data_IF_514819066239
#
_entry.id   IF_514819066239
#
_cell.length_a   1.000
_cell.length_b   1.000
_cell.length_c   1.000
_cell.angle_alpha   90.00
_cell.angle_beta   90.00
_cell.angle_gamma   90.00
#
_symmetry.space_group_name_H-M   'P 1'
#
loop_
_entity.id
_entity.type
_entity.pdbx_description
1 polymer ?
#
# COMPACT_ATOMS: atom_id res chain seq x y z
N UNK A 1 50.41 48.16 42.79
CA UNK A 1 49.03 48.84 43.09
C UNK A 1 48.09 47.77 43.41
N UNK A 2 47.48 47.60 44.33
CA UNK A 2 46.74 47.92 45.25
C UNK A 2 45.75 48.88 44.81
N UNK A 3 44.49 49.16 44.93
CA UNK A 3 43.91 48.98 46.73
C UNK A 3 42.41 48.37 46.28
N UNK A 4 41.69 47.32 46.83
CA UNK A 4 40.68 47.72 48.20
C UNK A 4 38.95 47.62 47.57
N UNK A 5 38.36 46.71 47.24
CA UNK A 5 37.66 45.90 48.92
C UNK A 5 36.62 47.14 49.70
N UNK A 6 35.57 46.02 49.63
CA UNK A 6 34.53 46.51 50.72
C UNK A 6 33.34 46.86 50.41
N UNK A 7 32.12 46.48 51.35
CA UNK A 7 31.43 44.99 52.52
C UNK A 7 30.43 45.01 52.36
N UNK A 8 29.67 43.94 52.95
CA UNK A 8 29.07 43.45 53.41
C UNK A 8 27.75 43.62 54.24
N UNK A 9 26.36 43.45 53.86
CA UNK A 9 25.80 43.04 55.07
C UNK A 9 23.95 42.69 55.22
N UNK A 10 23.90 41.65 55.26
CA UNK A 10 22.35 41.38 55.45
C UNK A 10 21.87 42.00 56.91
N UNK A 11 21.09 41.71 57.55
CA UNK A 11 19.12 41.71 56.98
C UNK A 11 18.14 42.19 57.87
N UNK A 12 16.95 42.37 57.65
CA UNK A 12 15.60 41.70 58.78
C UNK A 12 14.97 42.77 59.55
N UNK A 13 13.44 42.35 59.71
CA UNK A 13 12.06 42.26 60.55
C UNK A 13 11.80 44.03 60.01
N UNK A 14 10.24 43.42 59.95
CA UNK A 14 9.23 43.05 61.40
C UNK A 14 7.81 42.68 61.15
N UNK A 15 7.51 41.21 61.33
CA UNK A 15 6.83 41.21 62.47
C UNK A 15 5.00 41.16 62.08
N UNK A 16 3.93 40.49 62.22
CA UNK A 16 3.26 40.09 63.95
C UNK A 16 2.27 39.47 63.47
N UNK A 17 1.40 38.38 64.20
CA UNK A 17 1.87 37.92 65.69
C UNK A 17 0.74 36.42 65.47
N UNK A 18 1.77 35.53 65.68
CA UNK A 18 1.26 34.49 67.14
C UNK A 18 -0.29 33.98 66.98
N UNK A 19 -0.46 33.14 68.68
CA UNK A 19 0.48 32.41 69.27
C UNK A 19 0.23 31.40 69.63
N UNK A 20 1.06 30.01 69.87
CA UNK A 20 0.68 29.33 71.08
C UNK A 20 0.14 27.70 70.51
N UNK A 21 0.39 26.66 70.88
CA UNK A 21 1.43 25.87 71.66
C UNK A 21 0.30 24.93 72.58
N UNK A 22 -0.07 23.51 72.92
CA UNK A 22 1.37 23.00 73.83
C UNK A 22 1.05 21.08 73.67
N UNK A 23 1.84 20.72 74.27
CA UNK A 23 2.22 19.17 74.28
C UNK A 23 0.94 18.16 74.85
N UNK A 24 1.21 16.96 75.07
CA UNK A 24 1.47 16.01 75.60
C UNK A 24 -0.07 14.55 75.51
N UNK A 25 0.17 13.60 74.99
CA UNK A 25 0.67 12.35 75.62
C UNK A 25 -0.62 11.25 76.05
N UNK A 26 -0.41 10.42 75.75
CA UNK A 26 -1.73 8.88 76.15
C UNK A 26 -2.70 8.49 76.43
N UNK A 27 -3.41 8.01 75.96
CA UNK A 27 -3.95 6.49 76.52
C UNK A 27 -4.65 6.14 75.16
N UNK A 28 -4.46 4.77 75.45
CA UNK A 28 -5.45 3.59 74.32
C UNK A 28 -6.84 3.18 74.70
N UNK A 29 -8.06 3.51 73.43
CA UNK A 29 -9.29 2.35 73.63
C UNK A 29 -9.22 1.92 72.32
N UNK A 30 -9.18 0.64 72.41
CA UNK A 30 -9.83 -0.06 71.11
C UNK A 30 -11.41 -0.52 70.67
N UNK A 31 -11.59 0.47 69.69
CA UNK A 31 -13.03 0.05 69.11
C UNK A 31 -12.80 -0.94 68.08
N UNK A 32 -14.00 -1.72 68.26
CA UNK A 32 -13.93 -2.80 67.36
C UNK A 32 -14.49 -2.69 65.95
N UNK A 33 -14.09 -3.32 64.89
CA UNK A 33 -14.69 -3.74 63.65
C UNK A 33 -15.90 -3.81 63.35
N UNK A 34 -16.54 -4.29 64.13
CA UNK A 34 -18.00 -4.45 64.04
C UNK A 34 -18.88 -3.27 63.71
N UNK A 35 -18.22 -2.04 64.21
CA UNK A 35 -18.94 -0.59 64.55
C UNK A 35 -18.94 0.22 63.72
N UNK A 36 -18.09 -0.31 62.27
CA UNK A 36 -17.52 0.43 60.98
C UNK A 36 -18.43 -0.40 59.93
N UNK A 37 -18.75 -1.65 60.24
CA UNK A 37 -19.65 -2.06 59.09
C UNK A 37 -21.13 -2.03 58.97
N UNK A 38 -21.44 -1.57 59.83
CA UNK A 38 -22.84 -1.39 60.40
C UNK A 38 -23.45 -0.01 59.50
N UNK A 39 -22.68 0.99 59.39
CA UNK A 39 -22.66 3.11 58.73
C UNK A 39 -22.99 2.60 57.35
N UNK A 40 -22.09 1.33 56.55
CA UNK A 40 -21.89 1.41 54.77
C UNK A 40 -22.64 1.04 54.07
N UNK A 41 -23.99 -0.01 55.09
CA UNK A 41 -25.32 -0.72 54.57
C UNK A 41 -26.47 -0.18 54.33
N UNK A 42 -26.28 0.86 55.11
CA UNK A 42 -27.28 2.40 54.50
C UNK A 42 -27.37 2.58 53.36
N UNK A 43 -26.28 2.92 53.08
CA UNK A 43 -25.91 4.36 51.38
C UNK A 43 -26.11 3.14 50.27
N UNK A 44 -26.75 1.81 50.08
CA UNK A 44 -26.62 1.14 48.59
C UNK A 44 -28.18 0.85 48.80
N UNK A 45 -29.12 1.74 49.15
CA UNK A 45 -30.56 1.44 48.84
C UNK A 45 -31.02 2.46 47.82
N UNK A 46 -30.08 2.99 46.61
CA UNK A 46 -30.54 3.50 45.72
C UNK A 46 -29.50 3.00 44.13
N UNK A 47 -28.84 1.77 44.27
CA UNK A 47 -28.71 1.07 42.93
C UNK A 47 -29.24 -0.38 43.03
N UNK A 48 -30.12 -0.82 43.72
CA UNK A 48 -31.14 -2.20 43.61
C UNK A 48 -31.75 -1.94 42.43
N UNK A 49 -32.65 -0.71 42.39
CA UNK A 49 -33.71 -0.26 41.02
C UNK A 49 -32.82 -0.66 39.57
N UNK A 50 -31.66 -0.05 39.42
CA UNK A 50 -31.15 0.43 37.85
C UNK A 50 -30.40 -1.14 37.86
N UNK A 51 -29.92 -2.29 38.92
CA UNK A 51 -29.28 -3.29 38.77
C UNK A 51 -30.92 -4.11 37.81
N UNK A 52 -32.05 -4.21 38.84
CA UNK A 52 -33.10 -5.07 38.41
C UNK A 52 -33.68 -4.40 36.05
N UNK A 53 -33.52 -2.97 36.47
CA UNK A 53 -33.90 -2.80 35.09
C UNK A 53 -33.18 -3.10 33.60
N UNK A 54 -31.71 -3.19 34.10
CA UNK A 54 -30.89 -3.46 33.29
C UNK A 54 -30.89 -5.48 33.20
N UNK A 55 -31.00 -6.32 33.86
CA UNK A 55 -31.63 -7.82 34.04
C UNK A 55 -32.71 -7.44 33.07
N UNK A 56 -33.76 -6.84 33.10
CA UNK A 56 -35.07 -6.49 32.19
C UNK A 56 -35.11 -6.74 31.06
N UNK A 57 -34.27 -5.68 30.16
CA UNK A 57 -33.99 -5.20 29.16
C UNK A 57 -32.77 -6.49 28.88
N UNK A 58 -32.12 -7.06 29.56
CA UNK A 58 -31.18 -8.65 28.71
C UNK A 58 -31.64 -9.45 28.58
N UNK A 59 -32.66 -9.35 29.36
CA UNK A 59 -33.99 -10.49 29.16
C UNK A 59 -34.90 -10.16 27.98
N UNK A 60 -35.33 -9.03 27.84
CA UNK A 60 -35.87 -8.84 26.54
C UNK A 60 -35.18 -8.82 25.36
N UNK A 61 -34.44 -8.93 25.60
CA UNK A 61 -33.51 -9.14 23.80
C UNK A 61 -33.00 -10.29 23.78
N UNK A 62 -33.27 -10.99 24.88
CA UNK A 62 -32.77 -12.72 24.06
C UNK A 62 -34.34 -13.09 24.25
N UNK A 63 -35.31 -12.77 24.49
CA UNK A 63 -36.67 -13.27 23.86
C UNK A 63 -37.56 -12.27 22.11
N UNK A 64 -36.97 -11.31 21.62
CA UNK A 64 -37.06 -10.92 20.86
C UNK A 64 -37.38 -12.35 19.58
N UNK A 65 -38.84 -12.44 18.64
CA UNK A 65 -38.69 -12.91 17.89
C UNK A 65 -37.65 -12.84 16.60
N UNK A 66 -36.87 -13.12 15.71
CA UNK A 66 -36.16 -12.69 14.46
C UNK A 66 -36.93 -12.92 13.26
N UNK A 67 -37.38 -12.41 12.76
CA UNK A 67 -38.43 -12.19 11.72
C UNK A 67 -37.63 -12.23 11.29
N UNK A 68 -37.35 -13.54 10.29
CA UNK A 68 -36.91 -13.97 8.70
C UNK A 68 -37.40 -13.59 7.50
N UNK A 69 -36.99 -12.74 6.81
CA UNK A 69 -36.79 -12.60 5.09
C UNK A 69 -38.16 -12.64 4.41
N UNK A 70 -38.45 -12.11 3.97
CA UNK A 70 -39.19 -11.86 2.69
C UNK A 70 -38.77 -10.77 1.79
N UNK A 71 -38.40 -11.20 0.70
CA UNK A 71 -38.10 -10.48 -0.11
C UNK A 71 -37.09 -9.48 -0.96
N UNK A 72 -36.53 -9.94 -1.86
CA UNK A 72 -35.30 -8.72 -2.40
C UNK A 72 -36.04 -7.67 -3.28
N UNK A 73 -35.87 -6.58 -3.64
CA UNK A 73 -34.63 -6.35 -4.32
C UNK A 73 -34.28 -4.99 -4.00
N UNK A 74 -32.79 -4.28 -4.35
CA UNK A 74 -32.11 -2.89 -4.34
C UNK A 74 -32.89 -1.61 -4.46
N UNK A 75 -31.66 -1.26 -3.60
CA UNK A 75 -31.65 0.62 -4.26
C UNK A 75 -30.80 1.48 -2.74
N UNK A 76 -29.29 1.42 -3.31
CA UNK A 76 -28.99 2.34 -2.68
C UNK A 76 -29.63 3.55 -2.18
N UNK A 77 -29.71 3.72 -1.21
CA UNK A 77 -30.30 5.24 -0.62
C UNK A 77 -29.34 6.06 0.24
N UNK A 78 -28.25 7.21 -0.25
CA UNK A 78 -27.65 7.97 0.63
C UNK A 78 -28.27 8.71 1.13
N UNK A 79 -28.26 8.33 2.77
CA UNK A 79 -28.64 9.19 3.74
C UNK A 79 -28.43 8.86 5.13
N UNK A 80 -27.17 9.23 5.79
CA UNK A 80 -27.57 9.64 7.39
C UNK A 80 -26.49 10.73 7.58
N UNK A 81 -26.72 11.93 7.40
CA UNK A 81 -25.68 13.21 8.08
C UNK A 81 -26.38 13.04 9.56
N UNK A 82 -25.07 13.08 10.56
CA UNK A 82 -25.38 13.30 11.70
C UNK A 82 -24.87 11.98 12.15
N UNK A 83 -23.51 11.61 12.84
CA UNK A 83 -23.12 10.76 14.09
C UNK A 83 -22.03 11.08 14.77
N UNK A 84 -21.61 12.78 15.41
CA UNK A 84 -20.73 12.90 16.63
C UNK A 84 -19.79 11.31 16.84
N UNK A 85 -18.54 11.04 16.74
CA UNK A 85 -17.89 9.99 17.23
C UNK A 85 -18.91 8.83 17.38
N UNK A 86 -18.94 8.01 15.99
CA UNK A 86 -19.27 7.09 15.45
C UNK A 86 -18.06 5.81 15.27
N UNK A 87 -17.82 5.09 16.14
CA UNK A 87 -16.65 3.81 15.80
C UNK A 87 -17.75 2.79 14.83
N UNK A 88 -18.09 3.39 13.75
CA UNK A 88 -18.18 2.57 12.49
C UNK A 88 -17.56 2.90 11.29
N UNK A 89 -16.73 3.62 11.60
CA UNK A 89 -15.71 3.72 10.55
C UNK A 89 -14.68 2.43 10.29
N UNK A 90 -15.40 1.38 10.73
CA UNK A 90 -15.09 -0.03 9.92
C UNK A 90 -15.80 -0.40 8.61
N UNK A 91 -16.52 0.64 7.96
CA UNK A 91 -16.61 0.35 6.47
C UNK A 91 -15.09 0.63 5.89
N UNK A 92 -14.98 -0.18 5.09
CA UNK A 92 -14.24 -0.25 4.91
C UNK A 92 -13.33 0.71 3.81
N UNK A 93 -12.11 1.19 4.80
CA UNK A 93 -11.05 2.14 4.27
C UNK A 93 -10.75 2.19 2.91
N UNK A 94 -10.52 0.85 2.15
CA UNK A 94 -10.69 1.04 0.66
C UNK A 94 -11.49 0.70 -0.21
N UNK A 95 -10.98 1.31 -1.40
CA UNK A 95 -12.08 2.03 -2.49
C UNK A 95 -13.52 2.86 -2.07
N UNK A 96 -13.33 3.85 -1.38
CA UNK A 96 -13.90 5.06 -0.36
C UNK A 96 -14.21 5.89 -1.78
N UNK A 97 -12.79 6.08 -2.15
CA UNK A 97 -13.02 7.17 -3.17
C UNK A 97 -12.78 6.16 -4.88
N UNK A 98 -12.89 4.61 -4.65
CA UNK A 98 -12.90 3.70 -5.53
C UNK A 98 -10.88 3.58 -6.37
N UNK A 99 -10.99 2.91 -7.22
CA UNK A 99 -9.71 2.24 -7.41
C UNK A 99 -10.33 2.06 -9.36
N UNK A 100 -9.35 3.22 -9.96
CA UNK A 100 -9.52 2.86 -11.46
C UNK A 100 -8.85 2.07 -11.68
N UNK A 101 -9.17 1.29 -12.77
CA UNK A 101 -8.88 -0.20 -13.73
C UNK A 101 -9.04 -0.35 -14.87
N UNK A 102 -8.13 -0.37 -15.53
CA UNK A 102 -8.05 -0.64 -17.02
C UNK A 102 -8.98 -1.64 -17.33
N UNK A 103 -9.85 -1.16 -18.38
CA UNK A 103 -10.84 -2.72 -18.85
C UNK A 103 -10.36 -3.53 -19.71
N UNK A 104 -10.06 -4.88 -19.66
CA UNK A 104 -9.56 -5.82 -20.58
C UNK A 104 -10.78 -5.99 -21.55
N UNK A 105 -10.63 -6.35 -22.91
CA UNK A 105 -11.24 -6.18 -24.13
C UNK A 105 -12.32 -7.08 -24.23
N UNK A 106 -12.52 -8.49 -23.48
CA UNK A 106 -13.12 -9.11 -23.25
C UNK A 106 -13.56 -9.48 -21.82
N UNK A 107 -13.00 -8.88 -20.60
CA UNK A 107 -13.70 -8.85 -19.21
C UNK A 107 -12.75 -10.02 -18.60
N UNK A 108 -11.92 -10.78 -19.13
CA UNK A 108 -11.10 -11.45 -18.42
C UNK A 108 -10.10 -11.33 -17.70
N UNK A 109 -10.06 -11.78 -16.49
CA UNK A 109 -9.40 -11.84 -15.20
C UNK A 109 -8.20 -13.05 -14.95
N UNK A 110 -7.52 -12.58 -13.68
CA UNK A 110 -6.41 -13.80 -13.98
C UNK A 110 -7.14 -15.19 -13.13
N UNK A 111 -6.72 -16.28 -13.45
CA UNK A 111 -7.07 -17.78 -12.88
C UNK A 111 -6.81 -17.94 -11.50
N UNK A 112 -6.00 -17.26 -10.75
CA UNK A 112 -6.01 -17.54 -9.24
C UNK A 112 -6.89 -16.45 -8.40
N UNK A 113 -6.49 -17.01 -7.24
CA UNK A 113 -7.76 -16.69 -6.10
C UNK A 113 -6.66 -16.39 -5.25
N UNK A 114 -7.57 -15.61 -4.34
CA UNK A 114 -6.95 -15.13 -3.07
C UNK A 114 -6.68 -16.45 -2.31
N UNK A 115 -7.15 -17.49 -2.25
CA UNK A 115 -6.72 -18.75 -1.36
C UNK A 115 -5.14 -19.06 -2.37
N UNK A 116 -5.28 -18.97 -3.34
CA UNK A 116 -3.65 -19.64 -3.98
C UNK A 116 -2.48 -18.61 -4.08
N UNK A 117 -2.91 -16.75 -3.53
CA UNK A 117 -2.26 -15.94 -3.06
C UNK A 117 -1.88 -16.33 -1.38
N UNK A 118 -2.72 -16.35 -0.86
CA UNK A 118 -2.37 -17.54 0.84
C UNK A 118 -1.70 -18.23 0.91
N UNK A 119 -1.52 -18.90 -0.07
CA UNK A 119 -1.08 -20.49 -0.34
C UNK A 119 0.56 -19.86 -0.44
N UNK A 120 0.68 -19.01 -1.54
CA UNK A 120 2.07 -18.39 -1.85
C UNK A 120 2.96 -17.24 -1.05
N UNK A 121 2.03 -17.30 -0.09
CA UNK A 121 2.65 -16.62 1.06
C UNK A 121 2.90 -17.59 1.89
N UNK A 122 2.48 -18.34 2.29
CA UNK A 122 3.19 -19.97 3.11
C UNK A 122 4.27 -19.99 2.58
N UNK A 123 4.42 -20.03 1.16
CA UNK A 123 5.68 -20.67 0.31
C UNK A 123 6.67 -19.43 0.47
N UNK A 124 6.36 -18.52 0.74
CA UNK A 124 7.28 -17.34 -0.02
C UNK A 124 8.10 -16.86 1.29
N UNK A 125 7.07 -15.90 2.48
CA UNK A 125 7.56 -15.61 3.37
C UNK A 125 8.70 -16.62 4.00
N UNK A 126 9.30 -17.81 4.12
CA UNK A 126 10.56 -18.12 4.66
C UNK A 126 11.84 -17.65 3.54
N UNK A 127 11.26 -18.18 2.14
CA UNK A 127 11.95 -17.84 1.10
C UNK A 127 12.81 -16.16 1.40
N UNK A 128 11.95 -15.08 1.40
CA UNK A 128 11.89 -14.05 1.68
C UNK A 128 12.81 -13.16 2.63
N UNK A 129 12.71 -14.22 3.91
CA UNK A 129 13.61 -14.15 5.63
C UNK A 129 15.33 -14.47 4.60
N UNK A 130 15.08 -14.96 3.10
CA UNK A 130 16.82 -15.79 3.00
C UNK A 130 17.52 -14.58 2.17
N UNK A 131 16.95 -13.73 2.05
CA UNK A 131 17.21 -12.49 0.59
C UNK A 131 18.20 -11.94 0.98
N UNK A 132 19.35 -11.72 -0.18
CA UNK A 132 20.73 -11.27 0.13
C UNK A 132 20.53 -9.91 0.83
N UNK A 133 19.60 -9.13 0.22
CA UNK A 133 19.30 -7.77 0.43
C UNK A 133 18.51 -7.06 1.47
N UNK A 134 18.86 -7.17 2.82
CA UNK A 134 17.98 -7.27 4.28
C UNK A 134 16.99 -5.57 3.99
N UNK A 135 18.00 -4.67 4.00
CA UNK A 135 17.50 -2.95 3.39
C UNK A 135 17.52 -3.22 1.96
N UNK A 136 16.45 -3.00 1.26
CA UNK A 136 16.27 -2.42 -0.02
C UNK A 136 15.99 -1.17 -0.55
N UNK A 137 15.90 -0.24 0.60
CA UNK A 137 15.75 1.03 0.39
C UNK A 137 16.23 1.61 -1.28
N UNK A 138 14.89 2.61 -1.61
CA UNK A 138 14.96 2.54 -3.19
C UNK A 138 14.52 1.59 -4.21
N UNK A 139 14.43 0.53 -3.85
CA UNK A 139 13.64 -0.98 -4.49
C UNK A 139 12.78 -1.45 -4.20
N UNK A 140 12.01 -2.80 -4.75
CA UNK A 140 10.83 -3.34 -4.06
C UNK A 140 10.95 -3.89 -2.79
N UNK A 141 9.46 -3.62 -2.03
CA UNK A 141 9.77 -4.25 -0.68
C UNK A 141 9.03 -5.79 -0.61
N UNK A 142 8.20 -5.82 0.41
CA UNK A 142 7.74 -7.29 0.66
C UNK A 142 6.52 -7.86 -0.23
N UNK A 143 5.50 -6.62 -0.56
CA UNK A 143 4.49 -6.97 -1.15
C UNK A 143 4.78 -7.05 -2.71
N UNK A 144 5.50 -6.65 -3.36
CA UNK A 144 5.90 -6.67 -4.56
C UNK A 144 6.76 -7.58 -4.99
N UNK A 145 8.00 -7.60 -3.97
CA UNK A 145 8.62 -9.19 -4.04
C UNK A 145 7.58 -10.32 -4.42
N UNK A 146 7.29 -10.67 -3.17
CA UNK A 146 5.97 -11.54 -3.22
C UNK A 146 4.79 -12.18 -4.29
N UNK A 147 4.67 -10.57 -5.29
CA UNK A 147 3.60 -10.44 -6.25
C UNK A 147 4.71 -11.23 -7.32
N UNK A 148 5.80 -10.80 -7.80
CA UNK A 148 6.49 -10.88 -8.39
C UNK A 148 7.00 -12.56 -8.98
N UNK A 149 6.99 -12.99 -7.53
CA UNK A 149 7.78 -14.33 -7.00
C UNK A 149 6.15 -14.99 -7.74
N UNK A 150 5.35 -14.52 -7.00
CA UNK A 150 4.17 -15.78 -7.52
C UNK A 150 3.24 -15.74 -8.98
N UNK A 151 3.21 -14.51 -9.43
CA UNK A 151 3.13 -14.99 -11.00
C UNK A 151 4.11 -15.42 -11.86
N UNK A 152 5.31 -15.12 -11.15
CA UNK A 152 6.76 -16.31 -12.05
C UNK A 152 6.23 -17.70 -11.51
N UNK A 153 5.80 -17.83 -10.38
CA UNK A 153 5.76 -19.67 -10.04
C UNK A 153 4.14 -19.92 -10.65
N UNK A 154 3.25 -19.34 -11.23
CA UNK A 154 2.12 -19.60 -11.67
C UNK A 154 2.24 -19.88 -13.04
N UNK A 155 2.49 -18.83 -14.02
CA UNK A 155 3.04 -18.76 -15.34
C UNK A 155 4.13 -19.75 -15.98
N UNK A 156 5.29 -20.40 -14.74
CA UNK A 156 6.23 -21.36 -15.58
C UNK A 156 7.13 -20.83 -16.40
N UNK A 157 7.52 -19.42 -16.76
CA UNK A 157 7.71 -18.68 -18.16
C UNK A 157 8.87 -19.91 -18.39
N UNK A 158 9.08 -19.91 -19.79
CA UNK A 158 10.45 -20.22 -20.38
C UNK A 158 11.86 -19.36 -20.08
N UNK A 159 11.46 -18.18 -20.04
CA UNK A 159 12.69 -16.91 -20.37
C UNK A 159 11.73 -16.13 -19.15
N UNK A 160 12.72 -15.26 -18.60
CA UNK A 160 12.39 -14.33 -17.72
C UNK A 160 13.45 -12.76 -17.91
N UNK A 161 12.19 -12.30 -18.36
CA UNK A 161 13.48 -10.25 -18.61
C UNK A 161 12.79 -9.40 -17.57
N UNK A 162 14.00 -8.61 -17.42
CA UNK A 162 14.02 -7.90 -15.92
C UNK A 162 14.24 -6.39 -17.07
N UNK A 163 13.42 -5.39 -16.91
CA UNK A 163 14.56 -4.00 -16.91
C UNK A 163 14.08 -3.07 -15.64
N UNK A 164 15.25 -2.34 -15.51
CA UNK A 164 15.45 -2.16 -14.03
C UNK A 164 15.85 -3.09 -13.10
N UNK A 165 17.34 -3.52 -13.09
CA UNK A 165 17.82 -4.38 -12.44
C UNK A 165 18.39 -3.67 -10.83
N UNK A 166 18.81 -2.19 -11.05
CA UNK A 166 18.99 -1.80 -9.24
C UNK A 166 20.16 -2.62 -8.47
N UNK A 167 19.45 -3.19 -7.47
CA UNK A 167 20.88 -3.76 -6.80
C UNK A 167 20.54 -5.35 -6.93
N UNK A 168 19.93 -5.29 -7.84
CA UNK A 168 19.79 -6.72 -8.48
C UNK A 168 18.34 -8.02 -7.27
N UNK A 169 17.73 -7.35 -6.56
CA UNK A 169 16.90 -7.93 -5.30
C UNK A 169 15.36 -8.66 -6.67
N UNK A 170 14.73 -8.03 -7.65
CA UNK A 170 14.20 -8.77 -8.32
C UNK A 170 14.48 -9.49 -9.11
N UNK A 171 15.61 -9.41 -9.39
CA UNK A 171 16.48 -10.91 -10.36
C UNK A 171 16.72 -11.81 -9.03
N UNK A 172 17.21 -11.72 -7.95
CA UNK A 172 16.85 -12.58 -7.06
C UNK A 172 16.05 -12.93 -6.95
N UNK A 173 14.87 -12.60 -6.45
CA UNK A 173 13.10 -12.74 -6.84
C UNK A 173 12.81 -13.93 -7.84
N UNK A 174 13.06 -13.43 -8.79
CA UNK A 174 12.84 -14.33 -9.81
C UNK A 174 13.66 -15.73 -10.13
N UNK A 175 14.93 -15.40 -9.82
CA UNK A 175 15.28 -16.54 -9.34
C UNK A 175 15.08 -17.76 -8.33
N UNK A 176 14.28 -16.94 -7.17
CA UNK A 176 13.88 -18.15 -6.49
C UNK A 176 12.64 -18.65 -6.76
N UNK A 177 11.95 -17.84 -7.87
CA UNK A 177 10.36 -18.27 -8.21
C UNK A 177 11.15 -19.63 -9.35
N UNK A 178 11.86 -19.38 -10.58
CA UNK A 178 12.46 -20.48 -11.42
C UNK A 178 13.53 -20.69 -11.37
N UNK A 179 14.72 -21.12 -10.71
CA UNK A 179 15.90 -21.51 -10.55
C UNK A 179 16.68 -22.24 -11.57
N UNK A 180 16.04 -22.42 -12.53
CA UNK A 180 16.45 -23.32 -13.52
C UNK A 180 16.41 -22.27 -14.98
N UNK A 181 15.72 -21.51 -15.10
CA UNK A 181 15.19 -20.59 -16.22
C UNK A 181 16.12 -19.41 -16.21
N UNK A 182 16.49 -19.33 -17.99
CA UNK A 182 17.02 -18.14 -17.79
C UNK A 182 16.75 -16.56 -17.42
N UNK A 183 17.58 -15.72 -17.25
CA UNK A 183 17.20 -14.42 -16.80
C UNK A 183 17.86 -13.65 -17.81
N UNK A 184 17.47 -12.60 -18.36
CA UNK A 184 17.98 -11.43 -19.03
C UNK A 184 17.71 -10.17 -19.07
N UNK A 185 18.33 -9.57 -18.21
CA UNK A 185 18.28 -8.20 -17.55
C UNK A 185 18.52 -7.26 -18.23
N UNK A 186 18.38 -5.68 -18.51
CA UNK A 186 18.70 -4.77 -18.99
C UNK A 186 18.76 -3.76 -17.94
N UNK A 187 19.76 -3.02 -17.72
CA UNK A 187 20.26 -2.29 -16.39
C UNK A 187 21.56 -0.86 -16.83
N UNK A 188 21.32 -0.57 -16.98
CA UNK A 188 22.49 1.00 -17.38
C UNK A 188 23.45 0.82 -16.31
N UNK A 189 23.06 0.41 -15.08
CA UNK A 189 24.38 0.07 -14.31
C UNK A 189 24.23 -1.43 -13.43
N UNK A 190 24.84 -1.81 -13.87
CA UNK A 190 25.35 -3.34 -13.12
C UNK A 190 24.98 -3.79 -11.90
N UNK A 191 24.61 -4.91 -11.02
CA UNK A 191 24.40 -5.20 -9.84
C UNK A 191 25.48 -4.73 -8.90
N UNK A 192 26.37 -5.49 -9.28
CA UNK A 192 28.01 -5.55 -9.04
C UNK A 192 28.37 -4.33 -8.31
N UNK A 193 28.15 -3.03 -9.55
CA UNK A 193 28.68 -1.75 -9.26
C UNK A 193 28.14 -1.44 -7.33
N UNK A 194 27.35 -1.99 -6.60
CA UNK A 194 26.79 -1.49 -5.82
C UNK A 194 27.30 -2.37 -4.57
N UNK A 195 27.96 -3.92 -4.80
CA UNK A 195 28.60 -4.43 -3.94
C UNK A 195 29.82 -3.26 -2.63
N UNK A 196 30.29 -2.55 -3.98
CA UNK A 196 30.75 -1.48 -3.25
C UNK A 196 30.70 -0.56 -1.91
N UNK A 197 29.25 -0.34 -2.00
CA UNK A 197 28.32 0.46 -1.15
C UNK A 197 27.35 -0.28 -0.02
N UNK A 198 26.83 -1.63 -0.54
CA UNK A 198 26.62 -2.19 0.45
C UNK A 198 26.01 -3.40 -0.17
N UNK A 199 25.47 -4.46 0.31
CA UNK A 199 24.54 -5.50 -0.40
C UNK A 199 23.75 -5.36 -1.55
N UNK A 200 24.11 -6.46 -2.36
CA UNK A 200 23.77 -6.23 -3.96
C UNK A 200 23.78 -7.82 -4.22
N UNK A 201 23.03 -8.41 -5.24
CA UNK A 201 22.91 -9.46 -5.56
C UNK A 201 22.91 -9.32 -7.27
N UNK A 202 23.95 -10.56 -7.36
CA UNK A 202 24.67 -10.55 -8.99
C UNK A 202 24.06 -12.20 -9.09
N UNK A 203 22.97 -12.65 -9.95
CA UNK A 203 23.07 -13.75 -10.80
C UNK A 203 23.75 -13.95 -11.52
N UNK A 204 24.73 -15.49 -11.25
CA UNK A 204 25.72 -16.37 -11.92
C UNK A 204 24.93 -16.62 -13.56
N UNK A 205 23.49 -16.67 -13.42
CA UNK A 205 23.39 -17.26 -14.63
C UNK A 205 22.25 -16.66 -15.74
N UNK A 206 22.29 -15.29 -15.28
CA UNK A 206 21.43 -13.96 -15.68
C UNK A 206 22.44 -13.47 -17.14
N UNK A 207 21.77 -13.54 -17.82
CA UNK A 207 22.58 -12.68 -18.98
C UNK A 207 22.42 -10.83 -18.66
N UNK A 208 23.17 -9.96 -18.45
CA UNK A 208 23.13 -8.46 -18.33
C UNK A 208 23.50 -7.65 -19.69
N UNK A 209 22.60 -7.21 -19.85
CA UNK A 209 22.59 -5.89 -21.23
C UNK A 209 22.97 -4.99 -19.79
N UNK A 210 24.42 -4.42 -19.82
CA UNK A 210 24.29 -3.57 -18.22
C UNK A 210 25.94 -2.36 -18.74
N UNK A 211 26.18 -1.55 -18.60
CA UNK A 211 26.74 -0.60 -18.93
C UNK A 211 27.29 0.29 -19.87
N UNK A 212 28.83 -0.48 -20.90
CA UNK A 212 29.21 0.24 -22.05
C UNK A 212 27.91 -0.95 -23.16
N UNK A 213 27.41 -2.15 -22.76
CA UNK A 213 26.90 -3.15 -23.14
C UNK A 213 25.24 -3.01 -23.04
N UNK A 214 25.07 -1.86 -22.40
CA UNK A 214 23.19 -1.91 -21.98
C UNK A 214 23.10 -1.36 -23.62
N UNK A 215 21.67 -1.96 -23.52
CA UNK A 215 21.04 -1.54 -24.47
C UNK A 215 19.29 -1.05 -23.71
N UNK A 216 18.45 -0.21 -24.46
CA UNK A 216 17.11 -0.04 -24.00
C UNK A 216 16.21 -1.17 -24.43
N UNK A 217 15.55 -2.23 -23.85
CA UNK A 217 14.35 -3.02 -24.23
C UNK A 217 13.73 -2.84 -25.48
N UNK A 218 13.22 -1.50 -25.70
CA UNK A 218 12.67 -1.07 -27.22
C UNK A 218 13.50 -1.16 -28.05
N UNK A 219 15.16 -1.20 -28.31
CA UNK A 219 15.64 -1.47 -29.32
C UNK A 219 17.12 -2.87 -29.40
N UNK A 220 16.14 -3.70 -28.15
CA UNK A 220 16.76 -4.77 -28.44
C UNK A 220 16.70 -5.81 -29.81
N UNK A 221 17.28 -6.21 -30.01
CA UNK A 221 17.08 -7.72 -30.89
C UNK A 221 16.84 -8.90 -30.65
N UNK A 222 15.37 -8.75 -30.51
CA UNK A 222 14.54 -10.04 -29.48
C UNK A 222 14.55 -11.18 -30.41
N UNK A 223 14.52 -11.31 -32.27
CA UNK A 223 14.64 -12.51 -32.70
C UNK A 223 16.31 -13.63 -32.17
N UNK A 224 17.16 -12.30 -31.93
CA UNK A 224 18.74 -12.98 -31.74
C UNK A 224 18.70 -13.26 -30.37
N UNK A 225 18.25 -12.52 -29.39
CA UNK A 225 17.71 -12.78 -27.90
C UNK A 225 16.82 -14.09 -27.92
N UNK A 226 16.02 -14.45 -28.40
CA UNK A 226 14.90 -15.49 -28.13
C UNK A 226 15.79 -16.82 -28.37
N UNK A 227 16.43 -16.76 -30.34
CA UNK A 227 17.05 -17.50 -30.78
C UNK A 227 18.35 -17.69 -29.82
N UNK A 228 18.83 -17.14 -29.45
CA UNK A 228 20.20 -17.40 -28.36
C UNK A 228 19.59 -18.37 -26.80
N UNK A 229 18.53 -18.11 -26.14
CA UNK A 229 18.07 -18.44 -25.11
C UNK A 229 17.33 -20.06 -25.72
N UNK A 230 17.15 -20.33 -26.81
CA UNK A 230 16.26 -21.36 -27.33
C UNK A 230 15.06 -20.77 -26.88
N UNK A 231 14.23 -19.65 -27.01
CA UNK A 231 12.83 -19.89 -26.97
C UNK A 231 12.29 -19.50 -28.42
N UNK A 232 11.10 -20.26 -28.59
CA UNK A 232 10.45 -20.24 -29.51
C UNK A 232 9.10 -19.61 -29.77
N UNK A 233 8.19 -19.74 -28.39
CA UNK A 233 7.39 -18.95 -28.43
C UNK A 233 7.08 -17.91 -27.08
N UNK A 234 6.91 -17.14 -27.68
CA UNK A 234 6.76 -15.17 -26.84
C UNK A 234 5.53 -15.72 -26.15
N UNK A 235 4.98 -16.36 -26.12
CA UNK A 235 3.54 -16.34 -25.09
C UNK A 235 4.31 -17.35 -23.57
N UNK A 236 5.79 -17.86 -23.55
CA UNK A 236 6.00 -18.73 -22.82
C UNK A 236 7.24 -17.53 -22.14
N UNK A 237 7.39 -16.30 -22.33
CA UNK A 237 7.99 -15.29 -21.70
C UNK A 237 7.56 -14.67 -20.68
N UNK A 238 7.88 -14.13 -20.03
CA UNK A 238 7.53 -13.34 -18.50
C UNK A 238 8.22 -12.02 -18.61
N UNK A 239 7.81 -10.69 -18.79
CA UNK A 239 8.55 -9.64 -18.82
C UNK A 239 8.18 -8.54 -17.17
N UNK A 240 9.51 -8.21 -16.40
CA UNK A 240 9.24 -7.50 -15.53
C UNK A 240 9.85 -5.89 -15.80
N UNK A 241 8.83 -4.99 -15.56
CA UNK A 241 9.33 -3.32 -15.94
C UNK A 241 9.40 -2.72 -14.69
N UNK A 242 10.70 -2.34 -14.02
CA UNK A 242 11.19 -1.42 -13.04
C UNK A 242 11.72 -0.68 -13.16
N UNK A 243 11.66 -0.12 -14.61
CA UNK A 243 13.06 0.87 -15.02
C UNK A 243 12.24 1.98 -15.37
N UNK A 244 11.35 2.96 -14.50
CA UNK A 244 10.81 3.94 -14.47
C UNK A 244 10.32 4.89 -15.65
N UNK A 245 10.16 3.60 -16.91
CA UNK A 245 9.99 4.68 -18.19
C UNK A 245 8.43 4.31 -17.74
N UNK A 246 7.80 5.30 -18.86
CA UNK A 246 6.38 5.29 -19.65
C UNK A 246 6.05 4.22 -19.97
N UNK A 247 4.77 2.82 -19.06
CA UNK A 247 4.40 2.06 -19.17
C UNK A 247 3.72 2.05 -20.39
N UNK A 248 3.19 2.87 -20.91
CA UNK A 248 2.63 2.88 -22.19
C UNK A 248 3.25 2.48 -23.48
N UNK A 249 5.05 3.11 -23.49
CA UNK A 249 5.71 2.90 -24.36
C UNK A 249 6.71 1.83 -24.40
N UNK A 250 6.37 1.51 -22.61
CA UNK A 250 6.63 -0.23 -22.95
C UNK A 250 5.97 -1.27 -23.24
N UNK A 251 5.04 -1.25 -22.69
CA UNK A 251 3.39 -1.56 -23.55
C UNK A 251 3.63 -1.51 -25.23
N UNK A 252 3.65 -0.78 -25.91
CA UNK A 252 3.57 -0.87 -27.29
C UNK A 252 4.85 -1.34 -27.25
N UNK A 253 5.86 -1.58 -27.52
CA UNK A 253 7.37 -2.23 -27.24
C UNK A 253 7.57 -3.73 -27.24
N UNK A 254 6.60 -3.80 -26.01
CA UNK A 254 6.11 -5.15 -25.49
C UNK A 254 5.04 -5.65 -26.98
N UNK A 255 4.34 -5.78 -27.29
CA UNK A 255 3.12 -5.68 -28.44
C UNK A 255 4.14 -5.87 -29.50
N UNK A 256 4.82 -5.03 -29.94
CA UNK A 256 5.11 -4.92 -31.03
C UNK A 256 6.11 -6.05 -31.19
N UNK A 257 7.22 -6.38 -29.98
CA UNK A 257 8.00 -7.80 -29.74
C UNK A 257 6.99 -8.87 -30.00
N UNK A 258 5.98 -9.14 -30.16
CA UNK A 258 4.73 -10.29 -29.74
C UNK A 258 4.88 -10.84 -28.25
N UNK A 259 5.54 -10.51 -27.27
CA UNK A 259 5.04 -10.77 -26.12
C UNK A 259 4.07 -10.37 -25.52
N UNK A 260 3.21 -11.22 -24.38
CA UNK A 260 2.19 -11.25 -23.73
C UNK A 260 2.00 -11.43 -22.33
N UNK A 261 2.57 -11.17 -21.47
CA UNK A 261 2.71 -11.58 -20.23
C UNK A 261 3.61 -10.10 -19.47
N UNK A 262 3.18 -9.37 -18.88
CA UNK A 262 3.61 -8.08 -18.37
C UNK A 262 3.51 -8.34 -17.28
N UNK A 263 4.80 -7.12 -16.24
CA UNK A 263 4.35 -6.93 -15.08
C UNK A 263 5.37 -5.51 -15.30
N UNK A 264 4.23 -4.92 -13.98
CA UNK A 264 4.54 -3.89 -14.35
C UNK A 264 5.17 -3.23 -12.72
N UNK A 265 5.74 -2.60 -12.19
CA UNK A 265 6.16 -2.25 -10.92
C UNK A 265 6.08 -0.65 -10.92
N UNK A 266 5.81 -0.07 -9.89
CA UNK A 266 4.99 1.24 -9.63
C UNK A 266 3.93 1.80 -10.70
N UNK A 267 3.00 0.71 -10.58
CA UNK A 267 1.48 1.28 -11.51
C UNK A 267 0.72 2.54 -10.63
N UNK A 268 1.33 3.38 -10.62
CA UNK A 268 1.07 4.68 -9.58
C UNK A 268 -0.61 4.94 -10.03
N UNK A 269 -0.99 5.52 -8.49
CA UNK A 269 -2.04 6.13 -8.71
C UNK A 269 -2.19 7.84 -9.35
N UNK A 270 -3.12 8.50 -9.54
CA UNK A 270 -3.61 9.51 -10.77
C UNK A 270 -2.94 10.46 -9.93
N UNK A 271 -1.86 11.38 -10.21
CA UNK A 271 -1.59 12.67 -9.83
C UNK A 271 0.10 12.72 -9.08
N UNK A 272 0.61 11.16 -8.91
CA UNK A 272 1.40 10.80 -8.38
C UNK A 272 2.36 10.00 -8.90
N UNK A 273 3.83 9.72 -8.67
CA UNK A 273 4.94 8.66 -9.51
C UNK A 273 6.05 9.54 -10.35
N UNK A 274 6.57 8.92 -10.76
CA UNK A 274 7.64 9.44 -12.18
C UNK A 274 7.99 9.12 -13.26
N UNK A 275 6.76 8.44 -14.25
CA UNK A 275 6.05 8.02 -14.93
C UNK A 275 4.67 7.98 -14.83
N UNK A 276 4.58 7.53 -16.53
CA UNK A 276 3.00 7.36 -16.99
C UNK A 276 2.36 6.37 -16.26
N UNK A 277 1.57 6.10 -15.84
CA UNK A 277 1.16 4.08 -15.59
C UNK A 277 0.05 4.29 -16.26
N UNK A 278 -0.34 2.77 -16.36
CA UNK A 278 -1.35 2.27 -17.02
C UNK A 278 -2.58 2.55 -15.98
N UNK A 279 -2.37 3.02 -14.59
CA UNK A 279 -3.81 3.44 -13.77
C UNK A 279 -4.46 4.62 -14.33
N UNK A 280 -2.84 5.73 -14.48
CA UNK A 280 -2.76 6.62 -15.06
C UNK A 280 -3.81 7.34 -16.37
N UNK A 281 -3.20 6.08 -16.97
CA UNK A 281 -3.45 5.97 -18.62
C UNK A 281 -5.46 5.81 -18.87
N UNK A 282 -5.88 4.68 -17.36
CA UNK A 282 -7.05 4.21 -17.65
C UNK A 282 -7.98 4.58 -17.05
N UNK A 283 -7.58 5.82 -15.85
CA UNK A 283 -8.49 6.73 -15.02
C UNK A 283 -9.49 7.87 -16.37
N UNK A 284 -10.64 7.21 -15.93
CA UNK A 284 -11.48 7.78 -17.09
C UNK A 284 -12.90 7.66 -16.49
N UNK A 285 -14.17 9.40 -16.80
CA UNK A 285 -14.89 9.43 -16.03
C UNK A 285 -15.39 8.18 -16.16
N UNK A 286 -15.80 7.44 -17.29
CA UNK A 286 -16.44 6.14 -17.43
C UNK A 286 -15.81 4.73 -16.55
N UNK A 287 -14.94 4.95 -15.63
CA UNK A 287 -13.94 4.03 -14.55
C UNK A 287 -14.50 4.13 -13.54
N UNK A 288 -15.16 3.27 -12.65
CA UNK A 288 -15.53 3.56 -11.86
C UNK A 288 -14.01 3.78 -10.82
N UNK A 289 -14.11 4.68 -9.78
CA UNK A 289 -13.30 5.67 -9.25
C UNK A 289 -12.17 6.10 -10.06
N UNK A 290 -12.44 6.19 -10.96
CA UNK A 290 -11.68 7.58 -12.02
C UNK A 290 -12.61 8.76 -12.36
N UNK A 291 -12.19 9.45 -13.08
CA UNK A 291 -12.64 10.86 -13.59
C UNK A 291 -12.31 11.50 -12.01
N UNK A 292 -11.87 12.77 -12.26
CA UNK A 292 -11.70 13.38 -10.66
C UNK A 292 -11.67 14.85 -11.03
N UNK A 293 -12.77 15.33 -9.84
CA UNK A 293 -12.98 16.61 -9.86
C UNK A 293 -12.23 17.56 -8.82
N UNK A 294 -11.50 18.71 -9.76
CA UNK A 294 -10.59 19.88 -9.36
C UNK A 294 -11.44 20.58 -8.69
N UNK A 295 -12.78 20.73 -8.63
CA UNK A 295 -13.19 21.67 -7.96
C UNK A 295 -12.25 21.68 -6.31
N UNK A 296 -12.55 22.99 -5.69
CA UNK A 296 -12.04 23.15 -4.46
C UNK A 296 -12.79 22.50 -3.11
N UNK A 297 -14.05 23.08 -3.72
CA UNK A 297 -15.24 22.22 -2.65
C UNK A 297 -15.84 21.49 -2.78
N UNK A 298 -15.44 19.96 -3.78
CA UNK A 298 -15.70 18.79 -3.82
C UNK A 298 -15.77 17.97 -3.01
N UNK A 299 -16.90 16.99 -2.72
CA UNK A 299 -16.56 15.77 -1.78
C UNK A 299 -15.15 15.32 -1.82
N UNK A 300 -14.21 15.05 -3.24
CA UNK A 300 -13.08 14.33 -3.48
C UNK A 300 -12.25 15.23 -2.29
N UNK A 301 -12.13 16.44 -2.63
CA UNK A 301 -11.29 17.52 -2.45
C UNK A 301 -11.10 17.51 -0.86
N UNK A 302 -12.34 17.24 -0.45
CA UNK A 302 -12.84 17.25 1.10
C UNK A 302 -12.12 15.97 1.68
N UNK A 303 -12.39 14.77 0.98
CA UNK A 303 -11.91 13.51 1.37
C UNK A 303 -10.77 13.73 1.20
N UNK A 304 -9.51 13.80 0.07
CA UNK A 304 -8.46 13.71 0.24
C UNK A 304 -7.38 14.70 0.96
N UNK A 305 -8.22 15.79 1.21
CA UNK A 305 -7.11 16.50 2.11
C UNK A 305 -7.60 16.00 3.90
N UNK A 306 -8.29 14.73 4.19
CA UNK A 306 -8.37 14.54 4.90
C UNK A 306 -7.27 13.36 4.68
N UNK A 307 -7.00 12.56 3.97
CA UNK A 307 -6.20 11.38 3.75
C UNK A 307 -4.94 11.58 3.53
N UNK A 308 -4.64 12.58 2.71
CA UNK A 308 -3.49 13.27 2.94
C UNK A 308 -2.41 12.95 3.63
N UNK A 309 -3.25 13.76 5.34
CA UNK A 309 -2.55 13.78 6.74
C UNK A 309 -2.17 12.23 7.33
N UNK A 310 -2.90 11.34 6.81
CA UNK A 310 -2.60 9.83 6.94
C UNK A 310 -1.78 9.16 6.61
N UNK A 311 -1.53 9.16 5.27
CA UNK A 311 -1.42 8.26 4.09
C UNK A 311 -0.30 9.42 3.30
N UNK A 312 1.04 8.67 3.50
CA UNK A 312 2.44 9.15 2.74
C UNK A 312 2.11 9.42 1.01
N UNK A 313 1.57 9.02 0.40
CA UNK A 313 1.35 8.97 -1.08
C UNK A 313 -0.16 9.22 -1.63
N UNK A 314 -0.86 9.96 -0.70
CA UNK A 314 -2.28 9.90 -0.71
C UNK A 314 -2.14 11.26 -1.65
N UNK A 315 -2.43 11.79 -2.22
CA UNK A 315 -3.12 13.41 -3.15
C UNK A 315 -3.63 14.00 -2.54
N UNK A 316 -3.42 15.03 -2.10
CA UNK A 316 -4.46 15.95 -2.46
C UNK A 316 -5.19 16.62 -3.56
N UNK A 317 -5.57 17.24 -3.64
CA UNK A 317 -6.49 18.03 -4.64
C UNK A 317 -5.50 19.43 -5.58
N UNK A 318 -4.45 19.87 -4.74
CA UNK A 318 -3.56 20.70 -5.37
C UNK A 318 -2.43 19.88 -5.86
N UNK A 319 -2.30 18.98 -5.43
CA UNK A 319 -1.04 18.15 -5.80
C UNK A 319 -2.06 17.14 -6.97
N UNK A 320 -2.97 16.86 -7.15
CA UNK A 320 -3.68 16.46 -8.40
C UNK A 320 -3.86 17.13 -9.41
N UNK A 321 -4.04 18.11 -9.20
CA UNK A 321 -5.05 18.95 -10.48
C UNK A 321 -3.99 20.35 -10.98
N UNK A 322 -4.02 20.07 -12.07
CA UNK A 322 -3.04 21.18 -13.04
C UNK A 322 -3.94 21.95 -13.56
N UNK A 323 -3.58 23.31 -14.47
CA UNK A 323 -4.20 23.99 -15.13
C UNK A 323 -4.92 23.32 -15.94
N UNK A 324 -6.14 24.48 -16.29
CA UNK A 324 -7.68 23.98 -17.21
C UNK A 324 -8.35 22.42 -16.31
N UNK A 325 -7.93 22.21 -15.09
CA UNK A 325 -8.76 21.22 -14.38
C UNK A 325 -7.94 19.83 -14.85
N UNK A 326 -7.13 19.92 -15.38
CA UNK A 326 -6.15 18.81 -15.74
C UNK A 326 -5.60 17.82 -14.20
N UNK A 327 -7.00 17.16 -13.99
CA UNK A 327 -6.50 15.58 -13.43
C UNK A 327 -5.38 14.55 -13.74
N UNK A 328 -5.27 14.02 -15.30
CA UNK A 328 -5.37 13.15 -15.73
C UNK A 328 -3.44 13.18 -15.28
N UNK A 329 -3.15 12.19 -15.83
CA UNK A 329 -1.27 12.11 -15.65
C UNK A 329 -0.80 12.26 -14.54
N UNK A 330 -0.48 13.14 -14.24
CA UNK A 330 0.40 14.08 -13.75
C UNK A 330 0.00 15.98 -13.76
N UNK A 331 -0.81 16.06 -13.24
CA UNK A 331 -1.41 17.58 -13.62
C UNK A 331 -1.26 17.51 -14.72
N UNK A 332 -2.24 16.88 -15.84
CA UNK A 332 -2.09 16.80 -17.60
C UNK A 332 -0.38 16.45 -18.13
N UNK A 333 0.40 16.05 -17.35
CA UNK A 333 1.69 15.53 -18.00
C UNK A 333 1.66 14.24 -18.28
N UNK A 334 2.18 13.32 -19.01
CA UNK A 334 2.83 12.23 -19.12
C UNK A 334 4.50 12.03 -19.49
N UNK A 335 4.54 11.59 -17.78
CA UNK A 335 6.27 11.91 -17.40
C UNK A 335 6.83 10.57 -18.05
N UNK A 336 7.87 10.69 -18.27
CA UNK A 336 8.95 9.83 -18.63
C UNK A 336 10.40 9.92 -18.08
N UNK A 337 11.26 8.53 -18.10
CA UNK A 337 12.56 8.80 -17.76
C UNK A 337 12.47 9.47 -16.14
N UNK A 338 12.27 8.79 -15.17
CA UNK A 338 12.57 8.70 -13.84
C UNK A 338 12.25 10.16 -13.52
N UNK A 339 10.95 10.77 -14.27
CA UNK A 339 10.04 11.84 -13.91
C UNK A 339 11.44 13.45 -14.99
N UNK A 340 12.54 12.76 -15.54
CA UNK A 340 13.33 13.93 -16.17
C UNK A 340 12.72 14.47 -17.80
N UNK A 341 11.48 13.62 -18.14
CA UNK A 341 10.93 14.05 -19.46
C UNK A 341 9.53 13.64 -19.02
N UNK A 342 9.10 14.88 -19.34
CA UNK A 342 7.47 15.88 -18.94
C UNK A 342 6.82 16.28 -20.25
N UNK A 343 5.77 15.34 -20.79
CA UNK A 343 5.35 16.17 -21.87
C UNK A 343 3.71 16.03 -21.62
N UNK A 344 3.23 17.68 -21.78
CA UNK A 344 1.84 18.27 -21.37
C UNK A 344 0.82 17.56 -22.43
N UNK A 345 -0.04 16.82 -22.43
CA UNK A 345 -1.09 16.09 -23.00
C UNK A 345 -2.59 16.69 -23.08
N UNK A 346 -3.05 16.55 -24.04
CA UNK A 346 -4.46 17.33 -23.98
C UNK A 346 -5.11 16.00 -23.08
N UNK A 347 -6.27 16.35 -22.82
CA UNK A 347 -7.49 15.68 -22.28
C UNK A 347 -7.84 14.32 -23.18
N UNK A 348 -8.16 14.87 -24.59
CA UNK A 348 -8.53 13.92 -26.09
C UNK A 348 -7.15 13.14 -26.48
N UNK A 349 -5.94 13.07 -26.05
CA UNK A 349 -4.68 12.73 -26.23
C UNK A 349 -5.03 11.48 -25.08
N UNK A 350 -5.12 11.75 -23.79
CA UNK A 350 -5.47 11.06 -22.64
C UNK A 350 -6.43 10.22 -23.08
N UNK A 351 -7.62 10.32 -23.17
CA UNK A 351 -8.57 9.02 -23.93
C UNK A 351 -8.26 8.62 -24.66
N UNK A 352 -7.29 9.76 -25.97
CA UNK A 352 -6.91 8.06 -26.97
C UNK A 352 -6.17 7.04 -26.17
N UNK A 353 -5.11 7.10 -25.56
CA UNK A 353 -3.91 6.52 -24.75
C UNK A 353 -4.64 5.38 -23.98
N UNK A 354 -5.93 5.72 -23.28
CA UNK A 354 -6.68 4.62 -22.94
C UNK A 354 -7.73 4.01 -23.64
N UNK A 355 -8.18 4.52 -24.66
CA UNK A 355 -8.66 3.60 -25.67
C UNK A 355 -8.11 2.61 -26.29
N UNK A 356 -6.69 3.03 -27.05
CA UNK A 356 -5.34 2.20 -27.32
C UNK A 356 -4.95 1.24 -26.31
N UNK A 357 -4.75 1.02 -24.92
CA UNK A 357 -4.68 0.10 -23.56
C UNK A 357 -5.81 -0.55 -23.83
N UNK A 358 -7.27 -0.30 -23.29
CA UNK A 358 -8.11 -0.93 -23.38
C UNK A 358 -8.12 -2.05 -24.93
N UNK A 359 -7.66 -1.34 -25.89
CA UNK A 359 -8.13 -2.17 -26.90
C UNK A 359 -6.94 -3.64 -27.23
N UNK A 360 -5.84 -3.56 -26.65
CA UNK A 360 -5.04 -4.92 -26.06
C UNK A 360 -4.91 -5.08 -24.87
N UNK A 361 -5.69 -5.15 -23.80
CA UNK A 361 -5.68 -5.77 -23.02
C UNK A 361 -6.21 -6.80 -22.81
N UNK A 362 -6.19 -8.28 -22.71
CA UNK A 362 -6.60 -9.38 -22.63
C UNK A 362 -6.88 -9.21 -20.94
N UNK A 363 -5.57 -9.14 -20.20
CA UNK A 363 -6.41 -9.16 -18.52
C UNK A 363 -5.13 -8.18 -18.01
N UNK A 364 -5.71 -7.54 -16.91
CA UNK A 364 -5.66 -6.64 -15.90
C UNK A 364 -6.29 -7.01 -14.90
N UNK A 365 -4.60 -6.73 -14.07
CA UNK A 365 -4.67 -7.21 -12.54
C UNK A 365 -3.75 -6.81 -11.70
N UNK A 366 -4.22 -5.77 -10.62
CA UNK A 366 -3.39 -5.50 -9.06
C UNK A 366 -3.51 -6.13 -8.49
N UNK A 367 -1.79 -6.58 -7.96
CA UNK A 367 -1.62 -6.93 -7.44
C UNK A 367 -1.96 -6.61 -5.32
N UNK A 368 -2.98 -7.20 -4.91
CA UNK A 368 -3.44 -6.61 -3.56
C UNK A 368 -2.08 -6.48 -2.67
N UNK A 369 -2.30 -5.14 -1.65
CA UNK A 369 -1.85 -5.11 -0.57
C UNK A 369 -1.44 -6.78 0.35
N UNK A 370 -0.06 -7.35 0.88
CA UNK A 370 -0.64 -8.87 1.53
C UNK A 370 -1.59 -8.42 2.51
N UNK A 371 -1.38 -7.43 3.27
CA UNK A 371 -2.12 -7.20 4.41
C UNK A 371 -2.43 -5.68 5.02
N UNK A 372 -3.29 -5.53 5.56
CA UNK A 372 -3.69 -4.03 5.68
C UNK A 372 -3.07 -3.27 7.25
N UNK A 373 -3.27 -1.81 6.89
CA UNK A 373 -2.02 -1.01 7.33
C UNK A 373 -2.16 -0.98 9.09
N UNK A 374 -3.30 -1.55 9.49
CA UNK A 374 -3.30 -1.76 11.09
C UNK A 374 -2.25 -2.78 11.14
N UNK A 375 -2.12 -4.04 10.43
CA UNK A 375 -1.32 -5.36 10.91
C UNK A 375 0.34 -5.07 10.30
N UNK A 376 0.62 -4.04 9.48
CA UNK A 376 1.33 -3.69 8.85
C UNK A 376 2.52 -2.38 9.31
N UNK A 377 1.92 -1.45 9.25
CA UNK A 377 2.16 -0.28 9.83
C UNK A 377 2.01 0.58 8.66
N UNK A 378 2.15 0.04 7.60
CA UNK A 378 2.82 1.02 6.40
C UNK A 378 1.78 2.27 6.41
N UNK A 379 2.59 3.22 5.83
CA UNK A 379 1.94 4.33 5.46
C UNK A 379 1.73 4.71 4.19
N UNK A 380 2.31 4.44 3.49
CA UNK A 380 2.98 4.67 2.27
C UNK A 380 1.78 5.16 1.19
N UNK A 381 1.14 3.98 1.07
CA UNK A 381 -0.33 4.21 0.17
C UNK A 381 -1.69 4.42 0.77
N UNK A 382 -2.34 4.99 0.07
CA UNK A 382 -3.66 5.46 0.50
C UNK A 382 -4.59 4.13 0.33
N UNK A 383 -5.36 3.20 1.06
CA UNK A 383 -6.11 2.14 1.16
C UNK A 383 -7.56 2.61 0.26
N UNK A 384 -8.28 3.64 0.52
CA UNK A 384 -9.24 4.46 -0.33
C UNK A 384 -8.87 3.94 -2.17
N UNK A 385 -7.39 3.90 -2.47
CA UNK A 385 -7.25 3.65 -3.63
C UNK A 385 -6.10 2.64 -3.82
N UNK A 386 -6.33 1.27 -2.88
CA UNK A 386 -5.96 0.17 -3.63
C UNK A 386 -6.76 -0.87 -2.95
N UNK A 387 -6.92 -1.91 -4.06
CA UNK A 387 -7.38 -3.49 -3.99
C UNK A 387 -7.80 -3.47 -2.33
N UNK A 388 -8.14 -4.32 -2.07
CA UNK A 388 -8.18 -4.98 -0.23
C UNK A 388 -7.41 -6.31 -0.29
N UNK A 389 -6.38 -5.75 0.60
CA UNK A 389 -5.70 -6.60 1.44
C UNK A 389 -5.76 -8.30 1.31
N UNK A 390 -4.86 -9.09 1.21
CA UNK A 390 -4.98 -10.48 1.65
C UNK A 390 -5.47 -10.83 2.52
N UNK A 391 -4.95 -10.21 3.63
CA UNK A 391 -5.26 -10.05 5.02
C UNK A 391 -5.40 -9.18 5.50
N UNK A 392 -6.58 -9.11 5.64
CA UNK A 392 -7.73 -7.51 6.12
C UNK A 392 -7.58 -7.40 7.50
N UNK A 393 -7.85 -6.20 7.97
CA UNK A 393 -7.21 -5.37 8.74
C UNK A 393 -7.79 -6.84 10.45
N UNK A 394 -7.94 -6.54 11.17
CA UNK A 394 -8.04 -7.34 12.71
C UNK A 394 -8.11 -8.91 12.21
N UNK A 395 -7.33 -9.37 11.55
CA UNK A 395 -7.09 -11.04 10.88
C UNK A 395 -5.71 -11.56 11.55
N UNK A 396 -5.02 -10.80 12.54
CA UNK A 396 -3.91 -11.24 13.49
C UNK A 396 -3.53 -11.91 13.29
N UNK A 397 -4.40 -13.15 13.77
CA UNK A 397 -4.16 -14.51 13.93
C UNK A 397 -3.81 -15.06 12.26
N UNK A 398 -4.25 -14.83 11.36
CA UNK A 398 -3.91 -15.39 10.10
C UNK A 398 -2.60 -14.57 9.76
N UNK A 399 -2.62 -13.55 9.85
CA UNK A 399 -1.21 -12.51 9.68
C UNK A 399 0.09 -13.57 10.82
N UNK A 400 -0.33 -14.04 11.76
CA UNK A 400 0.90 -14.59 12.80
C UNK A 400 1.38 -15.88 11.65
N UNK A 401 -0.39 -16.42 11.68
CA UNK A 401 -0.25 -17.73 11.09
C UNK A 401 0.93 -18.29 9.61
N UNK A 402 -0.02 -17.11 8.80
CA UNK A 402 1.75 -17.24 7.13
C UNK A 402 2.81 -16.52 8.03
N UNK A 403 3.25 -16.21 9.09
CA UNK A 403 4.71 -15.97 9.59
C UNK A 403 5.42 -14.47 8.96
N UNK A 404 3.97 -13.86 9.31
CA UNK A 404 3.68 -12.56 8.82
C UNK A 404 4.77 -11.47 9.59
N UNK A 405 4.39 -11.87 10.98
CA UNK A 405 4.97 -11.14 11.94
C UNK A 405 6.57 -11.77 11.87
N UNK A 406 7.30 -12.17 11.86
CA UNK A 406 8.74 -12.50 11.13
C UNK A 406 9.27 -11.86 10.82
N UNK A 407 8.41 -10.80 9.91
CA UNK A 407 9.11 -9.58 9.44
C UNK A 407 9.37 -8.62 9.90
N UNK A 408 10.23 -7.83 9.92
CA UNK A 408 10.22 -6.02 10.20
C UNK A 408 9.43 -5.34 9.30
N UNK A 409 8.56 -4.58 10.33
CA UNK A 409 7.53 -3.61 9.62
C UNK A 409 7.88 -2.81 8.53
N UNK A 410 9.30 -2.47 8.54
CA UNK A 410 10.12 -1.56 7.47
C UNK A 410 9.72 -2.31 5.82
N UNK A 411 9.18 -3.60 6.26
CA UNK A 411 9.41 -4.19 4.49
C UNK A 411 8.09 -4.11 4.16
N UNK A 412 7.04 -3.70 4.35
CA UNK A 412 5.96 -4.16 4.24
C UNK A 412 6.04 -2.35 4.15
N UNK A 413 6.23 -0.89 3.81
CA UNK A 413 6.31 0.50 3.25
C UNK A 413 6.84 0.85 2.38
N UNK A 414 6.28 -0.07 1.22
CA UNK A 414 7.08 0.12 0.09
C UNK A 414 6.22 -0.42 -1.24
N UNK A 415 4.76 -0.39 -0.95
CA UNK A 415 4.01 -1.01 -1.64
C UNK A 415 3.09 0.94 -2.37
N UNK A 416 3.20 0.52 -4.18
CA UNK A 416 3.27 0.88 -5.09
C UNK A 416 2.17 1.39 -6.00
N UNK A 417 1.39 -0.11 -5.74
CA UNK A 417 0.47 -1.12 -6.47
C UNK A 417 1.60 -1.47 -7.78
N UNK A 418 1.31 -2.75 -7.70
CA UNK A 418 1.88 -3.65 -9.19
C UNK A 418 1.14 -4.54 -9.88
N UNK A 419 0.81 -4.55 -11.29
CA UNK A 419 0.40 -5.13 -12.16
C UNK A 419 0.72 -5.69 -12.85
N UNK A 420 -0.01 -7.14 -13.11
CA UNK A 420 -0.17 -7.86 -14.31
C UNK A 420 -1.18 -7.50 -15.20
N UNK A 421 -0.48 -7.73 -16.73
CA UNK A 421 -1.15 -7.34 -18.25
C UNK A 421 -0.81 -8.77 -18.86
N UNK A 422 -2.11 -9.28 -19.19
CA UNK A 422 -1.80 -9.79 -20.87
C UNK A 422 -2.37 -9.00 -21.77
N UNK A 423 -1.57 -9.08 -22.51
CA UNK A 423 -1.38 -8.44 -23.99
C UNK A 423 -2.13 -9.36 -25.26
N UNK A 424 -2.53 -8.95 -26.30
CA UNK A 424 -2.67 -9.25 -27.72
C UNK A 424 -2.99 -8.07 -28.49
N UNK A 425 -2.52 -8.25 -29.81
CA UNK A 425 -2.87 -7.32 -31.10
C UNK A 425 -4.50 -6.95 -31.24
N UNK A 426 -5.07 -5.78 -31.31
CA UNK A 426 -6.36 -5.52 -31.39
C UNK A 426 -7.01 -6.57 -32.20
N UNK A 427 -8.12 -6.73 -31.83
CA UNK A 427 -8.64 -7.67 -32.74
C UNK A 427 -8.65 -9.03 -32.71
N UNK A 428 -6.98 -9.59 -31.89
CA UNK A 428 -7.11 -11.16 -31.54
C UNK A 428 -7.66 -11.89 -30.50
#
# INVERSE_FOLDING_TARGET
>A
MLERVLSLRRPAQYSEEGDDEDDESKTRKNISFAVRTTQYMNKIGFLRPCILLFLFLLIFSLFSPHSRNLVCISSYQPSSRMNFFSIDALDSDFGYLGVPWCRSKHGRTVEWTSKDLLKGLEEFVPIYETRPIKNNMYGMGFDHSFGLWFIARWLKPDLMIESGAFKGHSTWVLRQAMPDKPIVSFTPRHPEKYLRKGPAYVDGNCTYFAGKDFVDFGSVNWGSVMKKHGITDANRVLIFFDDHQNELKRLKQALKAGFRHLVFEDNYDTGTGDHYSLRQICDQFYIRGGGHSCFPDSDEARIRMQRNKFWEKAVDREELCGPDGAWWGVRGQMRDDFNHSNKAISYVEHFQNSRFVESVLDVYWELPPVAGPSLTHQTRYDPARAQTPLVEDGRFGLFQRLGLTRLENSVFNGYTQMVYVQISEPGS
#
